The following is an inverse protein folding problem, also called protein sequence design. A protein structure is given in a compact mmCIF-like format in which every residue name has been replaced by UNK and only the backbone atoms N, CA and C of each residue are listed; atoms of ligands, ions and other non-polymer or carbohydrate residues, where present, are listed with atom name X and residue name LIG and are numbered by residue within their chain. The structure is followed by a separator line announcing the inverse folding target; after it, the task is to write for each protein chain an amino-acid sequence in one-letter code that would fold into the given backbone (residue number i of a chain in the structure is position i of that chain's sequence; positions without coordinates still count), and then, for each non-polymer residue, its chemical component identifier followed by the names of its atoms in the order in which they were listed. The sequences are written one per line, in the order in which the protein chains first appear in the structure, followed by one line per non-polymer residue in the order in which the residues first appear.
data_IF_172734222472
#
_entry.id   IF_172734222472
#
_cell.length_a   1.000
_cell.length_b   1.000
_cell.length_c   1.000
_cell.angle_alpha   90.00
_cell.angle_beta   90.00
_cell.angle_gamma   90.00
#
_symmetry.space_group_name_H-M   'P 1'
#
loop_
_entity.id
_entity.type
_entity.pdbx_description
1 polymer ?
#
# COMPACT_ATOMS: atom_id res chain seq x y z
N UNK A 1 -10.83 17.95 17.75
CA UNK A 1 -10.67 16.54 16.86
C UNK A 1 -9.80 15.93 18.28
N UNK A 2 -10.00 14.56 18.23
CA UNK A 2 -9.76 13.83 19.48
C UNK A 2 -8.21 13.34 18.94
N UNK A 3 -7.58 13.00 19.52
CA UNK A 3 -5.89 12.39 19.38
C UNK A 3 -5.53 11.36 18.45
N UNK A 4 -6.05 10.62 18.41
CA UNK A 4 -6.18 9.49 16.95
C UNK A 4 -6.81 9.84 16.14
N UNK A 5 -7.49 10.88 15.67
CA UNK A 5 -7.98 11.55 14.52
C UNK A 5 -6.72 11.99 14.24
N UNK A 6 -6.31 13.11 14.47
CA UNK A 6 -4.90 13.89 14.81
C UNK A 6 -4.17 13.36 14.37
N UNK A 7 -3.70 11.95 14.51
CA UNK A 7 -2.66 11.47 14.49
C UNK A 7 -3.03 10.40 12.85
N UNK A 8 -4.10 10.15 12.52
CA UNK A 8 -4.32 9.46 10.76
C UNK A 8 -4.13 10.51 10.17
N UNK A 9 -4.14 11.88 10.04
CA UNK A 9 -4.65 13.11 9.50
C UNK A 9 -3.18 13.44 9.38
N UNK A 10 -2.09 13.63 10.16
CA UNK A 10 -0.77 13.89 9.89
C UNK A 10 0.22 13.23 8.68
N UNK A 11 0.56 14.01 7.45
CA UNK A 11 1.19 13.14 6.63
C UNK A 11 2.68 12.38 6.64
N UNK A 12 3.07 12.90 8.08
CA UNK A 12 4.26 12.04 8.54
C UNK A 12 4.32 10.84 9.03
N UNK A 13 3.04 10.31 8.58
CA UNK A 13 3.21 8.85 8.74
C UNK A 13 3.20 8.09 8.07
N UNK A 14 2.76 7.67 6.80
CA UNK A 14 3.11 7.34 5.70
C UNK A 14 5.09 7.04 5.04
N UNK A 15 5.87 8.40 5.45
CA UNK A 15 6.77 9.04 5.16
C UNK A 15 7.90 8.92 6.35
N UNK A 16 7.22 9.48 7.71
CA UNK A 16 8.44 9.77 8.55
C UNK A 16 7.93 8.52 9.54
N UNK A 17 7.12 7.75 9.68
CA UNK A 17 6.72 6.53 10.62
C UNK A 17 6.88 5.11 9.96
N UNK A 18 7.31 5.42 8.35
CA UNK A 18 7.33 4.13 8.10
C UNK A 18 8.12 2.67 8.83
N UNK A 19 8.94 3.26 9.38
CA UNK A 19 9.82 2.29 10.44
C UNK A 19 8.49 1.95 11.65
N UNK A 20 7.49 2.37 12.08
CA UNK A 20 6.88 1.76 12.99
C UNK A 20 6.21 0.76 12.46
N UNK A 21 6.31 -0.64 13.59
CA UNK A 21 6.03 -1.80 12.89
C UNK A 21 4.36 -2.18 12.06
N UNK A 22 2.94 -1.51 12.57
CA UNK A 22 2.37 -1.97 12.02
C UNK A 22 2.46 -0.94 11.04
N UNK A 23 2.48 0.00 10.41
CA UNK A 23 2.73 0.85 9.11
C UNK A 23 3.61 0.01 8.46
N UNK A 24 4.86 -0.10 9.02
CA UNK A 24 6.31 -1.18 8.08
C UNK A 24 5.02 -2.17 7.53
N UNK A 25 4.81 -3.01 7.97
CA UNK A 25 4.31 -4.55 7.80
C UNK A 25 3.22 -4.21 6.94
N UNK A 26 2.74 -3.18 7.39
CA UNK A 26 1.10 -2.51 6.28
C UNK A 26 1.60 -2.21 5.18
N UNK A 27 2.51 -1.39 4.94
CA UNK A 27 3.28 -0.98 3.62
C UNK A 27 3.58 -1.92 3.06
N UNK A 28 4.79 -2.75 3.52
CA UNK A 28 5.25 -4.30 3.08
C UNK A 28 4.23 -5.03 2.37
N UNK A 29 3.62 -5.18 3.04
CA UNK A 29 2.27 -6.19 2.84
C UNK A 29 1.73 -5.43 1.50
N UNK A 30 1.40 -4.38 1.44
CA UNK A 30 0.79 -3.86 -0.02
C UNK A 30 1.84 -3.41 -1.03
N UNK A 31 2.90 -3.52 -0.87
CA UNK A 31 3.60 -3.89 -1.97
C UNK A 31 4.42 -5.04 -2.07
N UNK A 32 3.84 -5.95 -1.13
CA UNK A 32 4.18 -7.36 -1.79
C UNK A 32 3.47 -7.71 -2.44
N UNK A 33 1.91 -7.22 -2.17
CA UNK A 33 0.48 -8.18 -3.00
C UNK A 33 0.50 -7.50 -4.44
N UNK A 34 1.23 -6.36 -4.82
CA UNK A 34 0.51 -5.35 -5.87
C UNK A 34 1.89 -6.47 -6.88
N UNK A 35 3.28 -6.58 -6.53
CA UNK A 35 4.51 -6.98 -7.22
C UNK A 35 3.62 -8.14 -7.62
N UNK A 36 3.59 -9.13 -6.48
CA UNK A 36 3.35 -10.65 -6.83
C UNK A 36 2.09 -10.48 -7.80
N UNK A 37 0.87 -9.46 -8.07
CA UNK A 37 0.13 -9.54 -8.47
C UNK A 37 0.86 -9.46 -10.45
N UNK A 38 1.13 -8.65 -10.06
CA UNK A 38 1.74 -8.48 -11.68
C UNK A 38 2.73 -9.17 -12.12
N UNK A 39 3.74 -9.96 -11.49
CA UNK A 39 4.68 -11.02 -11.83
C UNK A 39 3.96 -11.93 -12.29
N UNK A 40 2.60 -12.53 -10.90
CA UNK A 40 1.64 -13.73 -11.62
C UNK A 40 1.14 -13.14 -13.06
N UNK A 41 0.78 -12.12 -13.08
CA UNK A 41 0.11 -11.86 -14.70
C UNK A 41 1.00 -12.08 -16.10
N UNK A 42 2.24 -11.67 -15.92
CA UNK A 42 3.38 -12.16 -16.68
C UNK A 42 3.83 -13.02 -16.80
N UNK A 43 3.80 -14.00 -15.63
CA UNK A 43 4.09 -15.48 -16.00
C UNK A 43 3.06 -16.13 -16.30
N UNK A 44 1.93 -15.71 -16.00
CA UNK A 44 0.71 -16.73 -17.10
C UNK A 44 0.49 -16.34 -18.23
N UNK A 45 0.93 -14.96 -18.72
CA UNK A 45 1.35 -14.69 -20.15
C UNK A 45 2.38 -15.64 -20.28
N UNK A 46 3.50 -15.67 -20.27
CA UNK A 46 4.43 -16.52 -20.36
C UNK A 46 4.34 -17.41 -20.61
N UNK A 47 3.60 -18.25 -19.85
CA UNK A 47 3.08 -19.82 -19.87
C UNK A 47 2.02 -20.02 -21.09
N UNK A 48 1.23 -18.91 -21.98
CA UNK A 48 0.18 -18.92 -22.56
C UNK A 48 1.17 -19.11 -23.73
N UNK A 49 2.26 -18.40 -24.33
CA UNK A 49 3.31 -18.16 -25.40
C UNK A 49 4.33 -18.94 -24.80
N UNK A 50 4.45 -20.07 -24.56
CA UNK A 50 5.59 -21.22 -23.98
C UNK A 50 6.77 -20.38 -24.30
N UNK A 51 6.96 -19.59 -23.37
CA UNK A 51 7.84 -18.53 -22.51
C UNK A 51 8.44 -19.04 -21.00
N UNK A 52 9.46 -18.82 -21.00
CA UNK A 52 10.08 -19.42 -19.80
C UNK A 52 10.47 -18.11 -19.25
N UNK A 53 10.38 -17.34 -17.62
CA UNK A 53 9.73 -18.68 -16.67
C UNK A 53 8.27 -18.50 -16.73
N UNK A 54 8.03 -19.40 -17.10
CA UNK A 54 6.00 -19.94 -17.17
C UNK A 54 5.42 -19.88 -15.86
N UNK A 55 6.61 -19.84 -14.26
CA UNK A 55 5.95 -19.91 -13.09
C UNK A 55 7.15 -19.76 -12.07
N UNK A 56 6.56 -19.15 -11.04
CA UNK A 56 7.27 -18.88 -9.70
C UNK A 56 8.36 -20.00 -9.84
N UNK A 57 8.52 -21.18 -9.40
CA UNK A 57 9.49 -21.98 -9.45
C UNK A 57 10.59 -21.84 -10.42
N UNK A 58 9.92 -21.73 -12.04
CA UNK A 58 11.15 -21.46 -12.69
C UNK A 58 11.94 -20.52 -12.59
N UNK A 59 11.20 -19.17 -12.39
CA UNK A 59 11.45 -17.76 -12.13
C UNK A 59 12.36 -17.75 -10.83
N UNK A 60 12.30 -18.62 -9.64
CA UNK A 60 13.13 -18.61 -8.56
C UNK A 60 14.88 -19.35 -9.40
N UNK A 61 14.48 -20.15 -10.15
CA UNK A 61 15.33 -21.17 -10.55
C UNK A 61 16.34 -19.82 -11.53
N UNK A 62 15.56 -19.43 -12.33
CA UNK A 62 16.35 -18.20 -13.15
C UNK A 62 17.04 -17.02 -12.68
N UNK A 63 16.34 -16.60 -11.00
CA UNK A 63 17.22 -15.33 -10.37
C UNK A 63 18.10 -16.07 -9.38
N UNK A 64 19.11 -17.62 -9.83
CA UNK A 64 19.45 -18.21 -9.11
C UNK A 64 19.52 -17.87 -7.67
N UNK A 65 17.95 -18.68 -7.21
CA UNK A 65 17.55 -17.63 -5.55
C UNK A 65 17.01 -18.86 -4.98
N UNK A 66 17.32 -19.44 -4.07
CA UNK A 66 16.34 -20.19 -3.42
C UNK A 66 15.29 -20.03 -3.00
N UNK A 67 13.74 -20.84 -3.66
CA UNK A 67 12.85 -20.65 -3.62
C UNK A 67 12.04 -20.41 -2.19
N UNK A 68 12.18 -20.55 -1.23
CA UNK A 68 11.65 -20.36 -0.28
C UNK A 68 12.23 -18.70 -0.27
N UNK A 69 13.57 -17.88 -0.42
CA UNK A 69 13.20 -16.82 -0.12
C UNK A 69 12.18 -15.68 -1.29
N UNK A 70 11.99 -16.19 -2.40
CA UNK A 70 11.31 -15.56 -3.12
C UNK A 70 9.62 -15.72 -2.48
N UNK A 71 9.68 -16.81 -2.04
CA UNK A 71 7.81 -17.01 -1.41
C UNK A 71 7.78 -16.14 0.16
N UNK A 72 8.83 -15.96 0.65
CA UNK A 72 9.38 -14.98 1.60
C UNK A 72 8.78 -13.50 1.25
N UNK A 73 9.29 -13.24 0.08
CA UNK A 73 9.42 -11.91 -0.26
C UNK A 73 8.36 -11.72 -1.19
N UNK A 74 7.17 -12.41 -1.53
CA UNK A 74 6.49 -12.79 -1.85
C UNK A 74 5.07 -12.63 -0.64
N UNK A 75 5.73 -12.80 0.43
CA UNK A 75 4.74 -12.92 1.53
C UNK A 75 4.42 -11.20 2.54
N UNK A 76 6.08 -10.42 2.00
CA UNK A 76 6.37 -9.22 2.56
C UNK A 76 6.92 -9.47 3.71
N UNK A 77 7.33 -10.57 3.68
CA UNK A 77 8.05 -10.76 5.09
C UNK A 77 9.70 -10.43 4.95
N UNK A 78 10.12 -9.72 3.51
CA UNK A 78 11.27 -9.04 3.30
C UNK A 78 11.05 -8.45 2.12
N UNK A 79 11.76 -7.27 1.75
CA UNK A 79 11.71 -6.08 1.33
C UNK A 79 12.11 -6.48 -0.17
N UNK A 80 12.42 -6.69 -1.42
CA UNK A 80 13.03 -7.15 -2.46
C UNK A 80 14.05 -5.71 -2.70
N UNK A 81 14.96 -6.36 -3.28
CA UNK A 81 16.03 -4.84 -3.36
C UNK A 81 15.82 -4.25 -4.62
N UNK A 82 16.54 -3.40 -5.08
CA UNK A 82 16.04 -2.97 -6.51
C UNK A 82 16.51 -3.59 -7.75
N UNK A 83 17.87 -4.11 -7.13
CA UNK A 83 18.68 -5.45 -8.24
C UNK A 83 17.68 -6.30 -8.55
N UNK A 84 16.66 -6.81 -7.69
CA UNK A 84 15.87 -7.91 -7.39
C UNK A 84 14.74 -7.86 -8.29
N UNK A 85 14.00 -6.90 -7.76
CA UNK A 85 13.23 -5.89 -8.45
C UNK A 85 13.46 -6.03 -10.20
N UNK A 86 14.77 -5.42 -11.15
CA UNK A 86 14.70 -5.01 -11.87
C UNK A 86 15.30 -6.67 -12.94
N UNK A 87 15.67 -7.53 -11.98
CA UNK A 87 16.08 -9.07 -12.56
C UNK A 87 14.75 -9.68 -12.64
N UNK A 88 13.81 -9.65 -11.57
CA UNK A 88 12.43 -10.38 -11.75
C UNK A 88 11.82 -9.47 -12.99
N UNK A 89 11.83 -7.93 -12.92
CA UNK A 89 10.99 -8.07 -14.02
C UNK A 89 11.67 -7.69 -15.76
N UNK A 90 13.19 -8.00 -16.08
CA UNK A 90 13.43 -8.69 -17.22
C UNK A 90 13.35 -9.96 -17.48
N UNK A 91 13.41 -10.75 -16.38
CA UNK A 91 13.48 -12.41 -16.68
C UNK A 91 11.08 -12.32 -17.01
N UNK A 92 10.41 -11.70 -16.55
CA UNK A 92 9.23 -11.91 -16.70
C UNK A 92 8.58 -10.83 -18.10
N UNK A 93 9.58 -10.32 -18.63
CA UNK A 93 9.50 -9.20 -19.43
C UNK A 93 8.95 -8.45 -19.51
N UNK A 94 8.74 -7.39 -18.28
CA UNK A 94 7.67 -6.05 -17.86
C UNK A 94 8.62 -5.20 -17.58
N UNK A 95 8.10 -4.03 -17.89
CA UNK A 95 8.65 -2.61 -17.25
C UNK A 95 8.64 -2.49 -16.41
N UNK A 96 10.06 -2.18 -15.36
CA UNK A 96 10.44 -2.25 -13.93
C UNK A 96 9.45 -1.50 -12.82
N UNK A 97 8.98 -0.52 -13.65
CA UNK A 97 8.27 0.75 -12.97
C UNK A 97 6.69 0.10 -13.18
N UNK A 98 6.29 -1.07 -13.60
CA UNK A 98 5.02 -1.69 -13.25
C UNK A 98 5.15 -2.22 -11.89
N UNK A 99 6.38 -2.89 -11.50
CA UNK A 99 6.45 -3.69 -9.91
C UNK A 99 6.42 -2.68 -9.19
N UNK A 100 6.54 -1.21 -9.26
CA UNK A 100 6.55 -0.84 -7.97
C UNK A 100 5.00 -0.42 -7.96
N UNK A 101 4.56 -0.55 -6.46
CA UNK A 101 3.38 0.43 -6.06
C UNK A 101 2.45 1.19 -6.43
N UNK A 102 1.97 1.68 -7.14
CA UNK A 102 1.75 3.20 -6.88
C UNK A 102 1.30 4.23 -6.08
N UNK A 103 1.89 5.04 -5.72
CA UNK A 103 1.52 5.59 -3.83
C UNK A 103 -0.15 5.53 -3.54
N UNK A 104 -0.69 5.52 -4.48
CA UNK A 104 -2.13 5.94 -3.99
C UNK A 104 -2.74 3.92 -3.70
N UNK A 105 -2.53 3.25 -4.75
CA UNK A 105 -2.63 1.84 -4.43
C UNK A 105 -2.10 1.50 -2.91
N UNK A 106 -0.94 1.89 -2.95
CA UNK A 106 -0.13 1.70 -1.58
C UNK A 106 -0.92 2.22 -0.14
N UNK A 107 -0.93 3.34 -0.29
CA UNK A 107 -1.54 3.88 0.95
C UNK A 107 -3.16 3.33 1.17
N UNK A 108 -3.91 3.09 -0.19
CA UNK A 108 -5.11 2.19 -0.07
C UNK A 108 -5.01 0.70 0.48
N UNK A 109 -4.22 -0.07 0.11
CA UNK A 109 -3.85 -1.50 0.85
C UNK A 109 -3.67 -0.92 1.82
N UNK A 110 -2.58 -0.06 2.16
CA UNK A 110 -2.13 -0.53 3.68
C UNK A 110 -2.96 -0.50 4.69
N UNK A 111 -4.00 0.91 3.99
CA UNK A 111 -4.86 1.51 5.02
C UNK A 111 -5.90 0.26 5.33
N UNK A 112 -6.03 -0.69 4.30
CA UNK A 112 -6.58 -2.29 4.17
C UNK A 112 -6.24 -3.15 5.43
N UNK A 113 -5.02 -3.26 5.11
CA UNK A 113 -4.34 -4.14 6.03
C UNK A 113 -4.20 -3.43 7.78
N UNK A 114 -4.16 -2.14 7.87
CA UNK A 114 -4.38 -1.88 8.92
C UNK A 114 -5.49 -1.44 9.71
N UNK A 115 -6.72 -1.95 8.88
CA UNK A 115 -8.17 -1.50 9.57
C UNK A 115 -8.76 -2.74 8.91
N UNK A 116 -8.79 -4.08 8.77
CA UNK A 116 -8.98 -5.11 8.01
C UNK A 116 -10.81 -4.63 8.76
N UNK A 117 -10.94 -5.58 7.00
CA UNK A 117 -12.93 -4.95 7.24
C UNK A 117 -13.84 -3.85 7.84
N UNK A 118 -12.99 -2.68 7.99
CA UNK A 118 -13.86 -1.51 8.66
C UNK A 118 -14.25 -0.74 8.03
N UNK A 119 -13.07 -0.76 6.55
CA UNK A 119 -13.85 0.33 5.61
C UNK A 119 -14.05 -0.17 4.18
N UNK A 120 -14.76 -0.07 3.38
CA UNK A 120 -15.21 -0.54 2.04
C UNK A 120 -13.93 -0.11 1.19
N UNK A 121 -13.30 -0.69 -0.05
CA UNK A 121 -11.95 -0.74 -0.81
C UNK A 121 -12.51 1.16 -1.07
N UNK A 122 -13.74 1.43 -1.87
CA UNK A 122 -13.89 2.80 -2.05
C UNK A 122 -13.37 3.95 -1.05
N UNK A 123 -13.92 3.83 0.19
CA UNK A 123 -13.38 4.63 1.72
C UNK A 123 -12.23 5.02 1.86
N UNK A 124 -11.76 3.97 1.30
CA UNK A 124 -9.84 3.70 1.63
C UNK A 124 -9.31 4.23 0.23
N UNK A 125 -9.63 3.96 -0.22
CA UNK A 125 -9.11 4.55 -2.00
C UNK A 125 -9.20 6.29 -1.78
N UNK A 126 -10.43 6.76 -1.29
CA UNK A 126 -10.99 8.09 -1.11
C UNK A 126 -9.74 8.56 -0.05
N UNK A 127 -9.66 8.12 1.27
CA UNK A 127 -8.47 8.38 2.41
C UNK A 127 -7.11 8.29 1.58
N UNK A 128 -6.64 7.32 0.61
CA UNK A 128 -5.48 7.75 0.10
C UNK A 128 -5.39 8.94 -1.26
N UNK A 129 -6.51 9.23 -1.82
CA UNK A 129 -6.39 10.60 -2.57
C UNK A 129 -6.55 11.43 -1.64
N UNK A 130 -7.25 11.53 -0.58
CA UNK A 130 -7.02 12.68 0.08
C UNK A 130 -5.49 13.23 0.83
N UNK A 131 -4.98 11.54 0.93
CA UNK A 131 -3.42 12.08 1.49
C UNK A 131 -2.20 12.38 0.47
N UNK A 132 -2.44 12.12 -0.92
CA UNK A 132 -2.06 12.66 -2.14
C UNK A 132 -2.48 14.16 -2.70
N UNK A 133 -3.33 14.75 -2.22
CA UNK A 133 -3.97 15.50 -2.75
C UNK A 133 -3.12 17.21 -2.24
N UNK A 134 -1.76 16.51 -1.59
CA UNK A 134 -0.69 17.50 -0.50
C UNK A 134 -1.74 18.39 0.91
N UNK A 135 -2.49 17.24 1.47
CA UNK A 135 -3.32 17.67 2.87
C UNK A 135 -1.99 18.25 3.51
N UNK A 136 -1.55 19.45 4.12
CA UNK A 136 -0.85 19.29 5.10
C UNK A 136 -0.90 19.15 6.07
N UNK A 137 0.59 18.23 6.83
CA UNK A 137 0.00 17.98 8.25
C UNK A 137 -0.33 19.12 9.52
N UNK A 138 -1.51 19.16 9.18
CA UNK A 138 -2.39 20.02 9.76
C UNK A 138 -3.26 19.18 10.61
N UNK A 139 -3.36 19.33 11.90
CA UNK A 139 -4.71 18.35 12.72
C UNK A 139 -5.77 18.62 12.65
N UNK A 140 -6.33 19.17 11.16
CA UNK A 140 -7.64 19.56 10.61
C UNK A 140 -7.36 18.81 9.21
N UNK A 141 -8.88 18.35 8.92
CA UNK A 141 -9.15 18.40 7.71
C UNK A 141 -8.37 19.40 6.52
N UNK A 142 -8.13 19.10 5.15
CA UNK A 142 -7.82 20.30 4.75
C UNK A 142 -9.30 19.80 3.43
N UNK A 143 -10.05 20.80 3.54
CA UNK A 143 -11.44 21.07 2.46
C UNK A 143 -10.47 20.96 0.99
N UNK A 144 -9.89 21.85 0.61
CA UNK A 144 -9.34 21.51 -0.91
C UNK A 144 -8.58 20.50 -1.35
N UNK A 145 -7.62 19.63 -0.29
CA UNK A 145 -7.39 18.15 -0.70
C UNK A 145 -8.67 17.42 -0.60
N UNK A 146 -9.56 17.67 0.48
CA UNK A 146 -11.00 17.13 -0.04
C UNK A 146 -11.44 16.88 -1.39
N UNK A 147 -11.35 18.37 -1.63
CA UNK A 147 -12.58 18.08 -2.56
C UNK A 147 -11.69 17.96 -4.32
N UNK A 148 -10.27 17.99 -3.77
CA UNK A 148 -9.60 17.14 -4.87
C UNK A 148 -9.43 16.15 -4.82
N UNK A 149 -9.57 15.35 -4.00
CA UNK A 149 -9.78 13.83 -4.05
C UNK A 149 -11.09 13.19 -4.35
N UNK A 150 -12.27 13.78 -4.16
CA UNK A 150 -13.72 13.63 -4.59
C UNK A 150 -13.57 13.67 -5.90
N UNK A 151 -13.02 14.87 -6.28
CA UNK A 151 -13.09 14.59 -7.84
C UNK A 151 -12.19 13.58 -8.48
N UNK A 152 -11.15 13.46 -8.29
CA UNK A 152 -10.58 12.44 -8.22
C UNK A 152 -11.20 10.62 -8.30
N UNK A 153 -12.10 10.67 -7.24
CA UNK A 153 -13.02 9.53 -7.22
C UNK A 153 -14.15 9.84 -8.26
N UNK A 154 -13.86 10.58 -9.32
CA UNK A 154 -15.14 10.31 -10.34
C UNK A 154 -16.47 11.07 -9.65
N UNK A 155 -16.22 12.12 -8.34
CA UNK A 155 -17.43 12.13 -7.68
C UNK A 155 -18.45 11.69 -6.98
N UNK A 156 -18.22 10.14 -7.24
CA UNK A 156 -19.18 9.67 -6.20
C UNK A 156 -19.88 9.16 -5.05
N UNK A 157 -19.21 10.19 -4.18
CA UNK A 157 -19.85 10.72 -2.98
C UNK A 157 -19.63 12.24 -2.49
N UNK A 158 -20.91 12.77 -1.56
CA UNK A 158 -21.13 13.93 -0.96
C UNK A 158 -19.48 14.56 -0.08
N UNK A 159 -19.53 16.19 -0.13
CA UNK A 159 -18.58 16.31 0.42
C UNK A 159 -18.74 15.99 2.29
N UNK A 160 -19.83 15.64 2.62
CA UNK A 160 -19.87 15.28 4.12
C UNK A 160 -20.04 13.92 4.20
N UNK A 161 -20.18 13.09 3.09
CA UNK A 161 -19.40 11.86 3.39
C UNK A 161 -18.32 11.66 3.14
N UNK A 162 -17.55 12.52 2.38
CA UNK A 162 -16.14 12.25 1.99
C UNK A 162 -15.25 13.00 3.40
N UNK A 163 -15.84 13.39 3.66
CA UNK A 163 -15.66 14.17 5.22
C UNK A 163 -15.46 13.43 6.64
N UNK A 164 -16.85 12.66 6.63
CA UNK A 164 -16.76 11.73 7.91
C UNK A 164 -15.91 10.59 7.03
N UNK A 165 -15.72 10.50 6.36
CA UNK A 165 -14.91 8.97 5.59
C UNK A 165 -13.47 9.24 6.15
N UNK A 166 -12.88 10.63 5.39
CA UNK A 166 -11.60 10.54 5.67
C UNK A 166 -11.11 10.66 7.20
N UNK A 167 -12.07 10.93 7.47
CA UNK A 167 -11.87 11.24 9.10
C UNK A 167 -12.19 10.56 9.74
N UNK A 168 -13.15 8.96 9.69
CA UNK A 168 -13.47 7.71 9.84
C UNK A 168 -12.00 6.96 10.04
N UNK A 169 -11.64 7.13 9.03
CA UNK A 169 -10.14 5.76 8.38
C UNK A 169 -9.31 6.65 9.06
N UNK A 170 -8.57 7.97 9.12
CA UNK A 170 -7.64 8.84 9.76
C UNK A 170 -7.82 8.20 11.56
N UNK A 171 -9.16 8.17 12.36
CA UNK A 171 -9.66 7.56 13.32
C UNK A 171 -9.24 6.58 13.99
N UNK A 172 -9.65 5.73 12.68
CA UNK A 172 -9.36 4.07 13.15
C UNK A 172 -7.46 3.98 12.92
N UNK A 173 -6.83 4.45 11.88
CA UNK A 173 -5.32 4.03 11.85
C UNK A 173 -4.80 4.48 13.06
N UNK A 174 -4.99 5.73 13.21
CA UNK A 174 -4.71 6.83 14.58
C UNK A 174 -4.92 5.76 15.94
N UNK A 175 -6.09 5.12 16.07
CA UNK A 175 -5.69 4.60 17.29
C UNK A 175 -5.36 2.80 17.24
N UNK A 176 -4.69 2.63 15.91
CA UNK A 176 -3.56 1.26 15.80
C UNK A 176 -2.63 1.93 16.08
N UNK A 177 -2.26 3.10 15.43
CA UNK A 177 -0.99 3.66 15.94
C UNK A 177 -0.41 3.76 17.51
N UNK A 178 -1.92 4.23 17.97
CA UNK A 178 -1.72 4.81 19.97
C UNK A 178 -1.94 3.53 20.47
N UNK A 179 -2.14 2.28 19.83
CA UNK A 179 -1.93 0.59 20.69
C UNK A 179 -0.66 -0.07 20.43
N UNK A 180 -0.10 0.56 19.43
CA UNK A 180 1.41 0.38 18.83
C UNK A 180 2.56 0.77 19.96
N UNK A 181 2.10 2.15 19.95
CA UNK A 181 3.22 2.95 21.32
C UNK A 181 3.25 2.64 22.21
N UNK A 182 1.73 1.86 22.94
CA UNK A 182 2.21 1.24 24.39
C UNK A 182 2.84 -0.33 24.59
N UNK A 183 2.16 -0.69 23.85
CA UNK A 183 2.97 -2.17 23.50
C UNK A 183 4.79 -1.65 23.23
N UNK A 184 5.58 -0.79 23.51
CA UNK A 184 6.22 -0.71 22.96
C UNK A 184 7.55 -0.51 23.57
N UNK A 185 6.83 0.40 24.70
CA UNK A 185 7.48 0.47 26.06
C UNK A 185 7.65 -0.73 27.48
N UNK A 186 6.75 -1.54 27.17
CA UNK A 186 6.64 -3.07 28.01
C UNK A 186 7.17 -3.88 27.56
#
# INVERSE_FOLDING_TARGET
MDQATTLGLCEKWWIVRRSEKPVSTALSRAQANHWTAMVKAALEANKAAGIEPEGWETLAIQLNRHPSNLWRSRGGAHALSVLDMMSIAELVRVPVCTLYCPMDVLIHEATRALCPKQFSAEQTRLYAQYRLAGAPSIPHLDETALKHAISAGNGSCSFDEANRTVLGVARAIGTVLLKGRKGAHD
#
